data_IF_120496849595
#
_entry.id   IF_120496849595
#
_cell.length_a   1.000
_cell.length_b   1.000
_cell.length_c   1.000
_cell.angle_alpha   90.00
_cell.angle_beta   90.00
_cell.angle_gamma   90.00
#
_symmetry.space_group_name_H-M   'P 1'
#
loop_
_entity.id
_entity.type
_entity.pdbx_description
1 polymer ?
#
# COMPACT_ATOMS: atom_id res chain seq x y z
N UNK A 1 -1.17 3.95 -17.27
CA UNK A 1 -1.31 5.60 -17.25
C UNK A 1 -0.56 6.46 -18.35
N UNK A 2 0.61 6.58 -18.07
CA UNK A 2 1.41 7.91 -18.92
C UNK A 2 1.58 7.73 -20.71
N UNK A 3 1.24 6.43 -20.75
CA UNK A 3 0.98 5.83 -22.51
C UNK A 3 -0.91 6.41 -22.66
N UNK A 4 -1.60 6.00 -21.76
CA UNK A 4 -3.27 6.73 -22.20
C UNK A 4 -3.01 8.54 -22.25
N UNK A 5 -2.18 8.63 -21.04
CA UNK A 5 -1.99 10.70 -21.36
C UNK A 5 -1.24 10.79 -22.67
N UNK A 6 -0.38 10.07 -22.81
CA UNK A 6 0.12 10.42 -24.22
C UNK A 6 -0.87 10.02 -25.26
N UNK A 7 -1.42 9.37 -25.74
CA UNK A 7 -2.72 8.90 -26.64
C UNK A 7 -3.41 10.06 -26.53
N UNK A 8 -3.66 10.70 -25.41
CA UNK A 8 -4.75 11.64 -25.66
C UNK A 8 -4.36 12.93 -26.06
N UNK A 9 -2.55 13.21 -26.31
CA UNK A 9 -2.18 14.10 -26.18
C UNK A 9 -1.13 15.13 -25.48
N UNK A 10 -1.24 14.29 -24.07
CA UNK A 10 -0.85 15.00 -23.15
C UNK A 10 0.68 14.47 -22.72
N UNK A 11 1.98 15.26 -23.12
CA UNK A 11 3.09 14.95 -23.54
C UNK A 11 3.72 14.92 -22.02
N UNK A 12 4.24 14.01 -21.20
CA UNK A 12 4.51 13.66 -20.34
C UNK A 12 5.37 12.95 -19.67
N UNK A 13 6.88 13.16 -19.57
CA UNK A 13 7.87 11.98 -18.83
C UNK A 13 7.59 11.36 -17.66
N UNK A 14 7.95 9.96 -17.72
CA UNK A 14 7.81 9.50 -16.38
C UNK A 14 8.12 9.46 -15.07
N UNK A 15 8.97 10.20 -15.22
CA UNK A 15 10.05 10.46 -13.85
C UNK A 15 8.66 12.13 -13.11
N UNK A 16 7.82 13.23 -14.02
CA UNK A 16 7.25 13.82 -13.83
C UNK A 16 6.19 13.69 -13.79
N UNK A 17 5.63 12.67 -14.05
CA UNK A 17 4.06 11.80 -13.36
C UNK A 17 4.22 11.00 -12.30
N UNK A 18 5.39 10.26 -12.02
CA UNK A 18 5.19 9.59 -10.37
C UNK A 18 5.84 10.99 -9.46
N UNK A 19 5.99 12.09 -10.03
CA UNK A 19 5.96 13.05 -9.29
C UNK A 19 5.02 13.86 -8.65
N UNK A 20 3.94 13.99 -9.58
CA UNK A 20 3.04 14.59 -10.05
C UNK A 20 2.01 13.61 -8.91
N UNK A 21 1.74 12.33 -9.35
CA UNK A 21 0.82 11.51 -8.90
C UNK A 21 1.55 10.90 -7.39
N UNK A 22 2.21 11.22 -6.68
CA UNK A 22 2.85 11.32 -4.90
C UNK A 22 2.35 12.37 -5.21
N UNK A 23 2.16 13.29 -5.21
CA UNK A 23 1.76 14.70 -4.46
C UNK A 23 0.01 14.64 -4.41
N UNK A 24 -0.51 14.57 -5.58
CA UNK A 24 -2.07 14.35 -5.60
C UNK A 24 -2.45 12.94 -5.03
N UNK A 25 -1.34 11.81 -4.33
CA UNK A 25 -1.67 11.66 -3.16
C UNK A 25 -2.33 11.80 -1.92
N UNK A 26 -1.71 13.20 -1.66
CA UNK A 26 -2.41 13.69 -0.75
C UNK A 26 -3.74 13.93 -0.21
N UNK A 27 -4.56 14.24 -1.54
CA UNK A 27 -6.18 14.03 -1.37
C UNK A 27 -6.65 13.15 -0.58
N UNK A 28 -5.90 11.95 -1.14
CA UNK A 28 -6.49 10.24 -0.87
C UNK A 28 -6.01 10.67 0.97
N UNK A 29 -5.13 10.86 1.20
CA UNK A 29 -4.65 11.19 2.42
C UNK A 29 -5.63 11.79 3.73
N UNK A 30 -6.14 12.96 2.93
CA UNK A 30 -6.53 14.35 3.64
C UNK A 30 -7.89 13.92 3.87
N UNK A 31 -8.78 13.38 2.91
CA UNK A 31 -9.92 12.16 2.84
C UNK A 31 -10.00 11.37 3.87
N UNK A 32 -9.18 10.42 3.29
CA UNK A 32 -9.80 9.50 4.51
C UNK A 32 -9.01 9.79 6.28
N UNK A 33 -8.44 11.03 6.18
CA UNK A 33 -7.92 11.82 7.62
C UNK A 33 -9.38 11.90 8.14
N UNK A 34 -10.01 12.42 7.11
CA UNK A 34 -11.68 13.54 7.16
C UNK A 34 -12.46 12.13 7.65
N UNK A 35 -12.16 11.12 7.06
CA UNK A 35 -13.51 9.78 7.57
C UNK A 35 -13.83 9.51 6.53
N UNK A 36 -13.51 9.43 5.06
CA UNK A 36 -13.68 8.57 4.35
C UNK A 36 -13.12 7.11 4.10
N UNK A 37 -13.80 6.03 3.95
CA UNK A 37 -13.21 4.45 4.06
C UNK A 37 -11.98 3.93 3.17
N UNK A 38 -11.69 5.33 2.08
CA UNK A 38 -10.45 4.61 0.94
C UNK A 38 -11.28 4.10 -0.37
N UNK A 39 -12.36 3.62 -0.21
CA UNK A 39 -12.86 2.88 -1.00
C UNK A 39 -13.87 3.31 -2.05
N UNK A 40 -14.60 4.75 -1.54
CA UNK A 40 -15.62 5.31 -2.08
C UNK A 40 -15.11 5.40 -3.49
N UNK A 41 -16.00 5.41 -4.46
CA UNK A 41 -15.72 5.73 -6.06
C UNK A 41 -16.13 7.20 -6.29
N UNK A 42 -16.42 8.25 -5.22
CA UNK A 42 -16.23 10.05 -5.07
C UNK A 42 -14.92 10.24 -5.23
N UNK A 43 -14.09 9.34 -3.92
CA UNK A 43 -12.93 9.79 -3.43
C UNK A 43 -11.68 9.83 -4.76
N UNK A 44 -12.02 8.62 -5.39
CA UNK A 44 -11.14 8.06 -6.29
C UNK A 44 -11.88 9.09 -7.68
N UNK A 45 -12.86 9.32 -7.83
CA UNK A 45 -12.88 10.60 -8.59
C UNK A 45 -12.08 11.78 -8.72
N UNK A 46 -12.48 12.34 -7.17
CA UNK A 46 -11.65 13.33 -7.22
C UNK A 46 -10.14 13.45 -7.36
N UNK A 47 -9.71 12.09 -6.93
CA UNK A 47 -8.06 11.66 -6.98
C UNK A 47 -7.56 12.01 -8.77
N UNK A 48 -8.61 11.41 -9.38
CA UNK A 48 -8.22 10.96 -10.79
C UNK A 48 -8.25 12.04 -11.36
N UNK A 49 -9.45 13.42 -11.35
CA UNK A 49 -9.20 14.69 -11.45
C UNK A 49 -8.44 15.15 -11.48
N UNK A 50 -7.90 15.46 -10.15
CA UNK A 50 -6.96 16.46 -10.14
C UNK A 50 -5.56 15.94 -10.60
N UNK A 51 -5.37 14.74 -10.46
CA UNK A 51 -4.22 13.66 -10.88
C UNK A 51 -4.05 14.52 -12.70
N UNK A 52 -5.18 14.08 -13.71
CA UNK A 52 -5.63 14.44 -15.13
C UNK A 52 -5.08 16.10 -15.22
N UNK A 53 -5.36 17.29 -14.22
CA UNK A 53 -5.11 18.27 -14.22
C UNK A 53 -4.14 18.63 -13.82
N UNK A 54 -3.31 18.15 -12.93
CA UNK A 54 -1.85 18.30 -12.57
C UNK A 54 -0.89 17.54 -13.43
N UNK A 55 -1.27 16.91 -14.16
CA UNK A 55 -0.52 16.18 -15.57
C UNK A 55 -0.39 17.12 -16.90
N UNK A 56 -2.16 18.01 -16.83
CA UNK A 56 -1.71 18.67 -18.10
C UNK A 56 -2.97 18.61 -19.37
N UNK A 57 -3.69 17.40 -18.87
CA UNK A 57 -5.40 17.34 -19.37
C UNK A 57 -5.79 18.84 -19.33
N UNK A 58 -6.79 19.35 -20.60
CA UNK A 58 -6.79 20.27 -20.07
C UNK A 58 -8.70 19.99 -19.85
N UNK A 59 -9.34 20.58 -18.79
CA UNK A 59 -10.44 20.51 -18.00
C UNK A 59 -11.75 19.90 -18.86
N UNK A 60 -11.83 20.18 -20.44
CA UNK A 60 -12.78 19.63 -20.88
C UNK A 60 -12.92 18.04 -21.94
N UNK A 61 -11.48 17.45 -21.08
CA UNK A 61 -11.02 16.15 -21.50
C UNK A 61 -10.73 15.01 -20.49
N UNK A 62 -10.90 15.67 -19.15
CA UNK A 62 -10.87 14.94 -18.53
C UNK A 62 -11.68 13.61 -17.90
N UNK A 63 -12.92 14.33 -18.83
CA UNK A 63 -13.73 13.06 -18.14
C UNK A 63 -13.57 11.95 -19.33
N UNK A 64 -13.06 12.49 -20.23
CA UNK A 64 -12.66 11.62 -22.03
C UNK A 64 -11.79 10.26 -21.63
N UNK A 65 -10.53 11.08 -20.34
CA UNK A 65 -9.78 10.64 -20.22
C UNK A 65 -9.89 9.44 -18.98
N UNK A 66 -10.83 9.83 -18.02
CA UNK A 66 -11.30 8.96 -17.04
C UNK A 66 -12.27 8.08 -17.43
N UNK A 67 -13.04 7.88 -18.47
CA UNK A 67 -13.67 7.12 -19.38
C UNK A 67 -12.51 6.18 -19.75
N UNK A 68 -11.51 6.32 -20.21
CA UNK A 68 -10.47 5.71 -21.41
C UNK A 68 -10.15 5.28 -20.13
N UNK A 69 -9.27 5.36 -18.82
CA UNK A 69 -8.57 4.46 -17.76
C UNK A 69 -9.41 4.25 -17.12
N UNK A 70 -10.58 4.09 -16.83
CA UNK A 70 -11.74 3.08 -16.54
C UNK A 70 -11.48 1.92 -17.85
N UNK A 71 -11.80 1.98 -18.85
CA UNK A 71 -12.02 0.91 -19.77
C UNK A 71 -10.40 0.01 -19.45
N UNK A 72 -8.90 1.22 -19.64
CA UNK A 72 -8.08 -0.27 -19.85
C UNK A 72 -7.72 -0.78 -18.53
N UNK A 73 -8.41 0.28 -17.38
CA UNK A 73 -8.48 -0.88 -16.26
C UNK A 73 -9.34 -2.15 -15.83
N UNK A 74 -10.28 -2.01 -16.74
CA UNK A 74 -11.48 -2.98 -16.37
C UNK A 74 -11.19 -4.49 -17.47
N UNK A 75 -10.09 -4.22 -19.09
CA UNK A 75 -9.40 -4.51 -19.61
C UNK A 75 -8.26 -5.59 -18.96
N UNK A 76 -7.24 -4.37 -18.68
CA UNK A 76 -5.60 -5.17 -18.12
C UNK A 76 -5.63 -4.02 -16.52
N UNK A 77 -5.52 -4.27 -15.62
CA UNK A 77 -5.40 -4.37 -14.17
C UNK A 77 -4.29 -3.06 -14.09
N UNK A 78 -4.36 -1.98 -13.97
CA UNK A 78 -3.09 -0.71 -14.14
C UNK A 78 -2.59 -0.49 -12.64
N UNK A 79 -2.91 -0.95 -11.99
CA UNK A 79 -1.94 -1.40 -10.35
C UNK A 79 -0.90 -2.69 -10.53
N UNK A 80 0.13 -2.41 -11.65
CA UNK A 80 1.21 -3.60 -12.49
C UNK A 80 2.35 -2.76 -12.23
N UNK A 81 2.87 -1.85 -11.45
CA UNK A 81 3.80 -1.15 -11.84
C UNK A 81 4.51 -1.26 -10.16
N UNK A 82 5.46 -2.14 -9.73
CA UNK A 82 6.55 -1.99 -8.73
C UNK A 82 7.36 -1.53 -8.64
N UNK A 83 7.91 -0.89 -7.49
CA UNK A 83 9.30 -0.44 -7.57
C UNK A 83 10.65 -0.98 -7.97
N UNK A 84 11.83 -0.92 -8.76
CA UNK A 84 12.14 -1.81 -9.30
C UNK A 84 13.06 -2.75 -7.84
N UNK A 85 13.05 -1.99 -6.60
CA UNK A 85 13.78 -3.01 -5.79
C UNK A 85 12.97 -3.56 -4.62
N UNK A 86 11.48 -3.41 -5.15
CA UNK A 86 10.25 -4.56 -4.22
C UNK A 86 10.54 -5.77 -3.90
N UNK A 87 10.64 -6.56 -4.84
CA UNK A 87 11.23 -8.11 -5.32
C UNK A 87 12.44 -8.21 -4.25
N UNK A 88 13.50 -7.46 -4.59
CA UNK A 88 15.04 -7.64 -3.78
C UNK A 88 14.97 -7.70 -2.51
N UNK A 89 13.88 -6.40 -1.67
CA UNK A 89 13.48 -6.28 -0.11
C UNK A 89 13.26 -7.49 0.23
N UNK A 90 11.87 -8.31 -0.56
CA UNK A 90 11.10 -9.01 -0.14
C UNK A 90 12.28 -9.92 0.03
N UNK A 91 12.65 -10.51 -1.02
CA UNK A 91 13.64 -11.53 -1.21
C UNK A 91 14.52 -11.56 0.08
N UNK A 92 15.34 -10.84 0.39
CA UNK A 92 16.04 -10.25 1.69
C UNK A 92 15.10 -10.40 3.06
N UNK A 93 14.21 -10.00 3.17
CA UNK A 93 13.37 -10.30 3.81
C UNK A 93 13.44 -12.16 4.49
N UNK A 94 12.63 -12.47 3.43
CA UNK A 94 12.52 -13.90 3.28
C UNK A 94 13.78 -14.67 3.96
N UNK A 95 15.13 -14.47 2.89
CA UNK A 95 16.23 -14.89 3.64
C UNK A 95 16.49 -14.52 5.23
N UNK A 96 16.28 -13.89 5.60
CA UNK A 96 15.92 -13.53 7.35
C UNK A 96 15.23 -13.96 8.08
N UNK A 97 14.19 -15.18 7.42
CA UNK A 97 13.17 -15.97 7.56
C UNK A 97 11.99 -15.48 8.38
N UNK A 98 11.12 -14.15 7.90
CA UNK A 98 10.21 -13.80 7.76
C UNK A 98 9.18 -14.39 6.28
N UNK A 99 8.02 -14.26 6.80
CA UNK A 99 7.15 -14.61 5.92
C UNK A 99 6.55 -13.95 5.02
N UNK A 100 5.92 -13.31 4.10
CA UNK A 100 5.32 -12.42 3.53
C UNK A 100 4.38 -12.83 2.69
N UNK A 101 3.22 -11.80 2.67
CA UNK A 101 1.72 -11.85 2.33
C UNK A 101 1.60 -10.75 1.73
N UNK A 102 0.31 -10.61 1.06
CA UNK A 102 -0.02 -9.43 0.74
C UNK A 102 -1.81 -9.47 1.16
N UNK A 103 -2.03 -7.85 1.63
CA UNK A 103 -3.21 -7.92 1.87
C UNK A 103 -3.76 -6.72 1.29
N UNK A 104 -4.94 -6.52 0.36
CA UNK A 104 -5.35 -5.48 -0.60
C UNK A 104 -6.90 -5.30 -0.71
N UNK A 105 -7.39 -4.34 -0.42
CA UNK A 105 -8.55 -3.76 -0.43
C UNK A 105 -8.22 -3.33 -2.62
N UNK A 106 -8.72 -4.21 -3.20
CA UNK A 106 -8.78 -4.48 -4.56
C UNK A 106 -10.38 -5.29 -5.01
N UNK A 107 -10.43 -5.56 -6.31
CA UNK A 107 -11.47 -5.59 -7.22
C UNK A 107 -11.40 -7.44 -7.46
N UNK A 108 -11.04 -8.31 -6.77
CA UNK A 108 -10.56 -9.34 -6.83
C UNK A 108 -9.39 -10.24 -7.84
N UNK A 109 -8.69 -8.98 -8.45
CA UNK A 109 -7.69 -9.12 -9.50
C UNK A 109 -6.38 -9.29 -9.12
N UNK A 110 -6.10 -8.77 -7.70
CA UNK A 110 -4.74 -8.79 -7.08
C UNK A 110 -4.15 -9.13 -7.49
N UNK A 111 -3.94 -10.84 -7.28
CA UNK A 111 -3.44 -11.72 -7.83
C UNK A 111 -2.27 -11.78 -9.27
N UNK A 112 -3.29 -11.59 -9.96
CA UNK A 112 -2.75 -10.97 -10.88
C UNK A 112 -1.96 -10.19 -11.94
N UNK A 113 -2.56 -8.95 -11.08
CA UNK A 113 -1.81 -7.42 -10.78
C UNK A 113 -0.21 -7.93 -10.12
N UNK A 114 -0.38 -8.68 -9.36
CA UNK A 114 0.64 -8.63 -8.43
C UNK A 114 2.08 -9.72 -9.32
N UNK A 115 1.27 -10.91 -10.16
CA UNK A 115 1.67 -11.45 -10.93
C UNK A 115 2.67 -10.44 -12.26
N UNK A 116 2.17 -9.77 -12.86
CA UNK A 116 2.97 -8.77 -13.99
C UNK A 116 3.91 -8.11 -13.54
N UNK A 117 3.39 -7.29 -12.01
CA UNK A 117 4.46 -6.75 -11.30
C UNK A 117 5.70 -7.31 -11.05
N UNK A 118 5.84 -8.89 -11.21
CA UNK A 118 6.35 -9.79 -11.06
C UNK A 118 6.95 -9.79 -9.16
N UNK A 119 5.90 -9.36 -8.23
CA UNK A 119 6.12 -9.46 -6.65
C UNK A 119 5.63 -11.00 -6.81
N UNK A 120 4.22 -11.35 -7.59
CA UNK A 120 3.74 -12.42 -6.64
C UNK A 120 4.87 -13.82 -6.37
N UNK A 121 5.56 -13.93 -6.51
CA UNK A 121 6.86 -15.10 -6.38
C UNK A 121 7.42 -14.60 -5.50
N UNK A 122 7.56 -13.49 -4.62
CA UNK A 122 7.89 -13.71 -3.86
C UNK A 122 7.20 -13.65 -2.14
N UNK A 123 5.86 -13.34 -2.69
CA UNK A 123 4.67 -13.51 -0.88
C UNK A 123 4.39 -15.18 -1.43
N UNK A 124 3.21 -15.56 -0.15
CA UNK A 124 3.06 -17.14 -0.22
C UNK A 124 1.62 -17.13 -0.16
N UNK A 125 0.98 -15.65 -0.31
CA UNK A 125 -0.53 -15.39 -0.83
C UNK A 125 -0.91 -14.42 -0.72
N UNK A 126 -1.88 -13.75 -1.67
CA UNK A 126 -2.98 -12.75 -1.46
C UNK A 126 -4.25 -12.53 -0.74
N UNK A 127 -4.40 -12.10 0.30
CA UNK A 127 -5.87 -11.61 0.45
C UNK A 127 -6.14 -10.69 -0.22
N UNK A 128 -7.49 -10.73 -1.32
CA UNK A 128 -8.05 -9.71 -1.81
C UNK A 128 -9.43 -9.39 -0.95
N UNK A 129 -9.89 -8.65 -0.95
CA UNK A 129 -10.97 -7.77 0.12
C UNK A 129 -12.28 -7.98 -0.70
N UNK A 130 -12.17 -8.05 -1.99
CA UNK A 130 -13.62 -8.55 -2.77
C UNK A 130 -13.44 -10.16 -2.87
N UNK A 131 -12.88 -11.15 -2.88
CA UNK A 131 -13.12 -12.21 -2.85
C UNK A 131 -13.62 -13.07 -1.09
N UNK A 132 -12.32 -12.18 -0.16
CA UNK A 132 -12.53 -12.64 1.51
C UNK A 132 -14.14 -12.15 1.49
N UNK A 133 -14.67 -10.70 1.10
CA UNK A 133 -15.52 -10.51 1.64
C UNK A 133 -15.85 -9.32 2.58
N UNK A 134 -14.49 -9.05 3.10
CA UNK A 134 -14.03 -7.93 4.45
C UNK A 134 -12.94 -7.38 3.33
N UNK A 135 -12.91 -5.73 3.95
CA UNK A 135 -12.38 -4.95 3.67
C UNK A 135 -11.28 -4.18 5.27
N UNK A 136 -10.17 -3.82 4.79
CA UNK A 136 -9.71 -2.92 5.66
C UNK A 136 -10.25 -1.59 5.55
N UNK A 137 -10.46 -0.90 6.64
CA UNK A 137 -9.71 -1.04 8.12
C UNK A 137 -10.25 -2.55 9.39
N UNK A 138 -11.22 -3.25 8.78
CA UNK A 138 -11.55 -4.03 9.57
C UNK A 138 -10.91 -4.96 10.20
N UNK A 139 -10.62 -5.21 11.57
CA UNK A 139 -9.54 -6.14 12.14
C UNK A 139 -9.77 -7.49 11.57
N UNK A 140 -10.73 -8.36 11.04
CA UNK A 140 -11.14 -9.70 10.53
C UNK A 140 -9.95 -9.97 9.18
N UNK A 141 -10.07 -9.02 7.87
CA UNK A 141 -8.80 -9.06 7.29
C UNK A 141 -7.70 -9.43 8.06
N UNK A 142 -7.18 -8.12 8.90
CA UNK A 142 -5.69 -8.59 9.61
C UNK A 142 -5.72 -9.75 9.87
N UNK A 143 -6.73 -10.44 10.64
CA UNK A 143 -6.73 -11.39 11.63
C UNK A 143 -6.55 -12.64 10.43
N UNK A 144 -7.05 -13.21 9.89
CA UNK A 144 -7.60 -13.91 8.07
C UNK A 144 -6.29 -13.90 7.92
N UNK A 145 -5.43 -12.75 7.94
CA UNK A 145 -3.91 -12.66 7.21
C UNK A 145 -2.84 -13.84 7.92
N UNK A 146 -3.30 -13.46 9.72
CA UNK A 146 -2.42 -13.90 10.43
C UNK A 146 -2.83 -15.31 10.52
N UNK A 147 -4.14 -15.51 10.35
CA UNK A 147 -4.44 -16.98 10.71
C UNK A 147 -3.94 -17.97 9.31
N UNK A 148 -4.04 -17.55 8.05
CA UNK A 148 -3.04 -17.93 6.74
C UNK A 148 -1.69 -18.30 6.74
N UNK A 149 -1.08 -17.58 7.81
CA UNK A 149 0.46 -17.64 8.03
C UNK A 149 0.66 -18.53 8.88
N UNK A 150 -0.42 -18.90 10.04
CA UNK A 150 -0.37 -19.44 11.17
C UNK A 150 0.13 -19.10 12.36
N UNK A 151 0.47 -17.70 12.10
CA UNK A 151 0.99 -17.52 13.17
C UNK A 151 0.00 -16.14 14.39
N UNK A 152 0.39 -16.14 15.86
CA UNK A 152 -0.25 -15.36 16.52
C UNK A 152 -0.27 -13.35 15.48
N UNK A 153 -1.47 -12.90 16.01
CA UNK A 153 -1.15 -11.36 15.23
C UNK A 153 -0.18 -10.45 16.24
N UNK A 154 0.36 -10.72 17.05
CA UNK A 154 1.26 -9.77 18.00
C UNK A 154 2.77 -10.51 17.24
N UNK A 155 2.96 -11.53 16.38
CA UNK A 155 3.96 -12.28 16.13
C UNK A 155 4.17 -11.71 14.33
N UNK A 156 3.18 -10.43 14.15
CA UNK A 156 2.78 -10.09 13.05
C UNK A 156 2.83 -8.73 12.61
N UNK A 157 3.67 -8.47 11.67
CA UNK A 157 4.08 -7.37 11.26
C UNK A 157 3.34 -6.47 10.39
N UNK A 158 2.40 -5.24 9.90
CA UNK A 158 1.60 -4.76 9.03
C UNK A 158 2.44 -3.60 8.32
N UNK A 159 2.78 -3.49 6.69
CA UNK A 159 3.29 -2.96 6.19
C UNK A 159 2.54 -1.78 5.33
N UNK A 160 2.34 -0.54 5.06
CA UNK A 160 0.98 -0.05 4.07
C UNK A 160 0.89 1.58 4.17
N UNK A 161 0.49 2.07 3.60
CA UNK A 161 0.67 3.43 3.00
C UNK A 161 -0.15 4.21 3.41
N UNK A 162 -1.49 3.64 3.89
CA UNK A 162 -3.11 4.76 4.34
C UNK A 162 -2.82 4.84 6.00
N UNK A 163 -2.57 5.72 6.25
CA UNK A 163 -2.47 5.94 7.82
C UNK A 163 -3.47 5.18 8.22
N UNK A 164 -5.25 5.84 8.26
CA UNK A 164 -6.45 5.06 9.05
C UNK A 164 -6.54 3.50 8.52
N UNK A 165 -6.47 3.64 7.58
CA UNK A 165 -6.98 1.98 6.75
C UNK A 165 -6.32 1.14 6.90
N UNK A 166 -4.63 1.37 6.97
CA UNK A 166 -3.55 0.32 7.02
C UNK A 166 -2.68 0.33 8.67
N UNK A 167 -2.55 1.38 8.81
CA UNK A 167 -2.00 1.52 9.89
C UNK A 167 -2.74 1.64 11.22
N UNK A 168 -3.96 2.47 11.17
CA UNK A 168 -4.61 2.29 12.92
C UNK A 168 -5.49 1.01 12.21
N UNK A 169 -5.91 0.62 11.13
CA UNK A 169 -6.52 -0.44 11.36
C UNK A 169 -5.49 -1.77 11.68
N UNK A 170 -4.61 -1.90 10.98
CA UNK A 170 -3.58 -2.89 11.87
C UNK A 170 -3.33 -3.18 13.00
N UNK A 171 -3.31 -1.90 13.95
CA UNK A 171 -3.04 -1.65 15.20
C UNK A 171 -4.05 -1.98 16.30
N UNK A 172 -5.56 -1.50 15.44
CA UNK A 172 -6.66 -2.33 15.74
C UNK A 172 -6.96 -4.05 16.35
N UNK A 173 -5.91 -4.56 14.89
CA UNK A 173 -6.50 -5.81 15.49
C UNK A 173 -5.33 -6.58 16.15
N UNK A 174 -4.17 -5.54 16.65
CA UNK A 174 -3.08 -5.99 17.65
C UNK A 174 -2.14 -6.20 17.01
N UNK A 175 -1.68 -6.23 15.67
CA UNK A 175 -0.38 -6.04 14.65
C UNK A 175 0.28 -4.56 15.26
N UNK A 176 1.70 -5.32 15.21
CA UNK A 176 2.39 -4.21 15.13
C UNK A 176 2.36 -3.84 13.79
N UNK A 177 2.18 -2.31 13.22
CA UNK A 177 2.31 -1.57 12.41
C UNK A 177 3.62 -1.03 11.82
N UNK A 178 4.05 -0.32 10.67
CA UNK A 178 4.43 0.62 9.86
C UNK A 178 4.17 0.64 8.70
N UNK A 179 4.16 2.17 8.49
CA UNK A 179 3.87 3.35 7.52
C UNK A 179 4.66 3.46 6.71
N UNK A 180 4.27 2.83 5.58
CA UNK A 180 5.13 3.96 4.31
C UNK A 180 4.90 4.68 3.60
N UNK A 181 5.56 6.07 4.47
CA UNK A 181 5.39 7.08 3.94
C UNK A 181 6.50 8.39 3.78
N UNK A 182 6.14 8.10 1.94
CA UNK A 182 7.73 8.98 1.21
C UNK A 182 7.11 10.75 1.67
N UNK A 183 6.06 10.78 1.67
CA UNK A 183 5.70 12.38 1.40
C UNK A 183 6.14 12.97 3.20
N UNK A 184 5.96 11.97 4.49
CA UNK A 184 6.28 12.61 5.49
C UNK A 184 5.15 12.86 6.24
N UNK A 185 3.99 12.74 5.90
CA UNK A 185 2.72 13.43 6.24
C UNK A 185 2.15 12.70 7.81
N UNK A 186 2.64 11.81 8.40
CA UNK A 186 2.61 11.25 9.38
C UNK A 186 3.77 10.60 10.42
N UNK A 187 4.79 11.82 10.02
CA UNK A 187 6.17 10.93 11.28
C UNK A 187 5.23 11.37 12.86
N UNK A 188 5.04 12.18 12.68
CA UNK A 188 4.62 12.27 14.26
C UNK A 188 3.31 11.45 15.55
N UNK A 189 2.94 11.03 14.54
CA UNK A 189 1.37 9.75 14.80
C UNK A 189 1.75 8.66 14.35
N UNK A 190 3.04 7.99 13.25
CA UNK A 190 3.34 6.68 13.51
C UNK A 190 4.34 6.42 12.89
N UNK A 191 4.80 5.26 12.99
CA UNK A 191 6.11 4.38 13.04
C UNK A 191 6.42 4.46 11.58
N UNK A 192 6.92 5.01 10.77
CA UNK A 192 7.01 5.21 9.11
C UNK A 192 8.43 5.25 8.82
N UNK A 193 8.45 4.28 7.78
CA UNK A 193 9.26 4.77 6.65
C UNK A 193 8.93 5.14 5.40
N UNK A 194 10.40 6.06 5.02
CA UNK A 194 10.08 7.08 3.88
C UNK A 194 10.18 5.54 2.36
N UNK A 195 10.92 4.98 2.41
CA UNK A 195 10.94 3.73 1.32
C UNK A 195 11.23 2.24 1.65
N UNK A 196 10.42 1.57 1.00
CA UNK A 196 10.91 0.04 1.24
C UNK A 196 11.57 -0.67 2.10
N UNK A 197 13.26 0.11 1.34
CA UNK A 197 14.33 -0.27 1.53
C UNK A 197 14.94 -0.52 2.91
N UNK A 198 13.97 0.90 3.40
CA UNK A 198 14.53 1.07 5.04
C UNK A 198 13.86 0.28 5.78
N UNK A 199 12.79 -0.95 5.26
CA UNK A 199 12.35 -1.35 6.18
C UNK A 199 13.23 -2.69 6.80
N UNK A 200 14.17 -3.06 6.45
CA UNK A 200 14.86 -4.30 7.12
C UNK A 200 15.74 -4.01 7.89
N UNK A 201 16.40 -2.42 8.17
CA UNK A 201 17.13 -1.92 9.01
C UNK A 201 16.34 -1.22 10.18
N UNK A 202 14.91 -0.91 9.73
CA UNK A 202 13.65 -1.13 10.98
C UNK A 202 13.70 -1.71 11.93
N UNK A 203 13.07 -2.83 11.19
CA UNK A 203 13.18 -4.67 11.39
C UNK A 203 14.40 -4.52 12.68
N UNK A 204 15.80 -4.68 12.13
CA UNK A 204 16.63 -4.95 12.78
C UNK A 204 16.53 -4.07 14.17
N UNK A 205 16.16 -3.24 14.15
CA UNK A 205 16.21 -2.04 15.18
C UNK A 205 14.45 -2.57 16.23
N UNK A 206 13.91 -2.86 15.43
CA UNK A 206 13.20 -2.95 16.51
C UNK A 206 12.89 -4.59 17.29
N UNK A 207 13.38 -5.27 16.48
CA UNK A 207 13.73 -6.77 17.42
C UNK A 207 14.71 -6.23 18.14
N UNK A 208 15.54 -5.69 18.27
CA UNK A 208 16.69 -5.57 19.45
C UNK A 208 15.80 -4.47 20.76
N UNK A 209 15.27 -3.77 20.08
CA UNK A 209 14.50 -3.03 21.33
C UNK A 209 13.65 -4.29 22.32
N UNK A 210 12.94 -4.86 21.52
CA UNK A 210 11.56 -6.02 22.42
C UNK A 210 12.74 -6.70 22.95
N UNK A 211 13.89 -7.76 22.55
CA UNK A 211 14.88 -8.39 23.51
C UNK A 211 15.06 -7.93 24.58
N UNK A 212 15.65 -6.90 24.69
CA UNK A 212 15.97 -5.60 25.94
C UNK A 212 15.15 -5.87 26.81
N UNK A 213 13.76 -5.20 26.39
CA UNK A 213 12.38 -5.61 27.09
C UNK A 213 12.18 -7.05 28.22
N UNK A 214 12.18 -8.07 27.12
CA UNK A 214 12.16 -9.45 27.74
C UNK A 214 13.18 -9.86 28.47
N UNK A 215 14.26 -9.45 28.06
CA UNK A 215 15.29 -9.93 28.87
C UNK A 215 15.73 -9.20 30.52
N UNK A 216 15.03 -8.19 30.64
CA UNK A 216 15.45 -7.09 32.02
C UNK A 216 14.01 -7.87 32.91
N UNK A 217 12.82 -8.10 32.28
CA UNK A 217 11.88 -9.16 33.19
C UNK A 217 12.05 -10.49 33.58
N UNK A 218 13.66 -11.46 32.92
CA UNK A 218 14.23 -12.82 33.50
C UNK A 218 15.24 -12.51 34.64
N UNK A 219 15.71 -11.50 34.85
CA UNK A 219 17.01 -11.23 35.93
C UNK A 219 16.43 -10.69 37.29
N UNK A 220 15.11 -10.72 36.90
CA UNK A 220 14.51 -9.94 38.31
C UNK A 220 13.61 -10.63 39.57
N UNK A 221 13.83 -12.04 39.43
CA UNK A 221 12.90 -13.31 40.05
C UNK A 221 14.25 -14.00 40.66
#
# INVERSE_FOLDING_TARGET
>A
MVDILRAEGVEIEIDAFRRIERNTRRILHDRIDEGSRGTEPELWGEYFLQLFLDCGVPPGQTRSVGERVSHEHRADHLWTYALPHTGDVIGRLREQGYRVAVISNADGRMEGALDVAGVRKHVEFVLDSEILGVEKPDPRIFEAGCEALGLPVDACLYVGDLYPVDYVGARSAGLDAVLLDPLGLHRERAETVSDLNELPAWLARHRATTDRETGDHASSS
#
